data_IF_770189265751
#
_entry.id   IF_770189265751
#
_cell.length_a   1.000
_cell.length_b   1.000
_cell.length_c   1.000
_cell.angle_alpha   90.00
_cell.angle_beta   90.00
_cell.angle_gamma   90.00
#
_symmetry.space_group_name_H-M   'P 1'
#
loop_
_entity.id
_entity.type
_entity.pdbx_description
1 polymer ?
#
# COMPACT_ATOMS: atom_id res chain seq x y z
N UNK A 1 -10.13 -9.36 -9.26
CA UNK A 1 -9.14 -10.09 -9.33
C UNK A 1 -8.09 -9.43 -8.13
N UNK A 2 -7.95 -8.00 -8.64
CA UNK A 2 -7.21 -6.62 -7.46
C UNK A 2 -7.71 -6.91 -6.49
N UNK A 3 -8.72 -6.73 -5.94
CA UNK A 3 -9.60 -6.46 -4.63
C UNK A 3 -9.39 -7.37 -3.94
N UNK A 4 -9.85 -8.81 -4.96
CA UNK A 4 -10.16 -10.11 -4.56
C UNK A 4 -8.64 -10.61 -3.81
N UNK A 5 -7.74 -10.45 -4.51
CA UNK A 5 -6.31 -10.73 -4.02
C UNK A 5 -5.92 -9.60 -2.76
N UNK A 6 -6.28 -8.72 -2.56
CA UNK A 6 -5.94 -7.89 -1.08
C UNK A 6 -6.80 -8.20 -0.38
N UNK A 7 -7.68 -8.90 -0.24
CA UNK A 7 -8.25 -10.00 1.35
C UNK A 7 -8.02 -11.08 1.55
N UNK A 8 -7.38 -11.97 0.51
CA UNK A 8 -6.21 -13.04 1.11
C UNK A 8 -5.58 -13.04 2.73
N UNK A 9 -4.70 -12.05 3.02
CA UNK A 9 -3.74 -11.83 4.48
C UNK A 9 -5.18 -12.22 5.55
N UNK A 10 -6.66 -11.48 5.30
CA UNK A 10 -7.09 -11.52 6.81
C UNK A 10 -7.84 -12.58 6.53
N UNK A 11 -8.18 -13.16 5.33
CA UNK A 11 -9.01 -14.79 5.39
C UNK A 11 -7.44 -15.61 5.99
N UNK A 12 -6.50 -15.79 5.62
CA UNK A 12 -5.52 -16.77 6.63
C UNK A 12 -5.15 -16.08 7.70
N UNK A 13 -5.45 -14.98 8.42
CA UNK A 13 -5.22 -14.54 9.14
C UNK A 13 -6.83 -14.96 10.39
N UNK A 14 -7.37 -15.71 9.70
CA UNK A 14 -8.39 -16.28 10.44
C UNK A 14 -8.61 -17.34 11.89
N UNK A 15 -7.32 -18.23 11.64
CA UNK A 15 -6.85 -19.04 12.58
C UNK A 15 -5.91 -17.97 13.90
N UNK A 16 -5.75 -16.92 13.59
CA UNK A 16 -5.13 -16.09 14.39
C UNK A 16 -3.35 -16.27 14.12
N UNK A 17 -2.93 -17.10 12.90
CA UNK A 17 -1.53 -17.37 12.86
C UNK A 17 -1.64 -17.04 11.01
N UNK A 18 -0.35 -15.98 10.58
CA UNK A 18 -0.54 -15.90 9.51
C UNK A 18 1.12 -16.88 9.67
N UNK A 19 1.14 -18.34 8.99
CA UNK A 19 2.22 -19.33 8.69
C UNK A 19 3.16 -18.63 7.85
N UNK A 20 4.30 -19.07 7.52
CA UNK A 20 5.45 -18.99 6.96
C UNK A 20 4.86 -19.52 5.05
N UNK A 21 3.89 -20.48 5.18
CA UNK A 21 3.28 -21.27 4.30
C UNK A 21 2.50 -20.56 3.53
N UNK A 22 1.40 -19.30 4.45
CA UNK A 22 0.69 -18.83 4.24
C UNK A 22 1.49 -17.31 3.63
N UNK A 23 2.63 -17.33 4.09
CA UNK A 23 3.31 -16.13 3.07
C UNK A 23 4.34 -16.26 1.66
N UNK A 24 4.01 -17.84 1.92
CA UNK A 24 4.71 -18.41 1.00
C UNK A 24 3.75 -18.39 -0.25
N UNK A 25 2.13 -18.75 0.14
CA UNK A 25 1.14 -18.28 -0.90
C UNK A 25 1.04 -17.01 -1.16
N UNK A 26 0.97 -16.33 -0.17
CA UNK A 26 1.25 -14.90 -0.93
C UNK A 26 1.86 -14.23 -1.66
N UNK A 27 2.95 -14.42 -1.46
CA UNK A 27 4.13 -14.40 -2.46
C UNK A 27 3.93 -14.96 -3.99
N UNK A 28 3.26 -16.39 -4.10
CA UNK A 28 3.13 -16.43 -5.16
C UNK A 28 2.13 -16.01 -5.83
N UNK A 29 1.30 -15.94 -5.44
CA UNK A 29 -0.25 -14.80 -5.51
C UNK A 29 0.09 -13.87 -6.42
N UNK A 30 1.21 -12.59 -5.41
CA UNK A 30 1.95 -11.80 -6.12
C UNK A 30 2.54 -11.97 -7.71
N UNK A 31 3.30 -12.98 -7.55
CA UNK A 31 3.86 -13.11 -9.12
C UNK A 31 3.39 -13.44 -10.22
N UNK A 32 2.13 -14.49 -9.70
CA UNK A 32 1.53 -15.13 -10.49
C UNK A 32 0.82 -13.68 -11.14
N UNK A 33 0.50 -12.83 -10.77
CA UNK A 33 -0.36 -11.55 -10.60
C UNK A 33 0.70 -10.83 -11.42
N UNK A 34 1.74 -10.45 -11.03
CA UNK A 34 2.35 -9.97 -11.52
C UNK A 34 2.97 -10.13 -13.32
N UNK A 35 3.42 -11.73 -13.68
CA UNK A 35 3.57 -12.12 -14.72
C UNK A 35 2.26 -12.30 -15.64
N UNK A 36 1.04 -12.66 -14.99
CA UNK A 36 0.26 -12.42 -15.68
C UNK A 36 -0.57 -10.73 -16.19
N UNK A 37 0.27 -9.43 -15.50
CA UNK A 37 -0.18 -8.04 -16.02
C UNK A 37 0.89 -7.99 -17.62
N UNK A 38 2.52 -8.50 -17.18
CA UNK A 38 3.67 -8.39 -18.41
C UNK A 38 3.12 -8.55 -19.36
N UNK A 39 2.55 -9.28 -19.82
CA UNK A 39 2.21 -9.02 -21.23
C UNK A 39 0.97 -8.45 -22.00
N UNK A 40 0.20 -7.72 -21.25
CA UNK A 40 -0.99 -7.41 -21.64
C UNK A 40 -0.31 -5.96 -21.71
N UNK A 41 0.26 -5.14 -21.18
CA UNK A 41 0.63 -3.83 -20.73
C UNK A 41 2.04 -3.23 -21.71
N UNK A 42 2.69 -4.07 -22.40
CA UNK A 42 3.97 -3.17 -23.47
C UNK A 42 3.80 -2.20 -24.36
N UNK A 43 2.03 -2.45 -24.47
CA UNK A 43 1.81 -1.64 -25.91
C UNK A 43 1.04 -0.26 -25.33
N UNK A 44 0.63 -0.07 -23.85
CA UNK A 44 -0.16 1.12 -23.08
C UNK A 44 0.53 1.93 -22.29
N UNK A 45 1.87 1.85 -21.82
CA UNK A 45 2.47 2.37 -21.12
C UNK A 45 2.55 3.87 -20.87
N UNK A 46 1.75 4.63 -20.70
CA UNK A 46 2.04 6.17 -20.50
C UNK A 46 2.86 6.16 -19.31
N UNK A 47 3.45 5.23 -18.59
CA UNK A 47 4.25 5.76 -17.76
C UNK A 47 5.59 6.89 -18.56
N UNK A 48 6.20 6.37 -19.75
CA UNK A 48 6.97 6.91 -20.14
C UNK A 48 6.85 8.55 -20.99
N UNK A 49 5.36 8.87 -21.07
CA UNK A 49 5.26 10.01 -21.35
C UNK A 49 4.72 10.42 -19.91
N UNK A 50 4.34 10.25 -19.23
CA UNK A 50 4.23 11.02 -17.99
C UNK A 50 5.76 11.17 -16.96
N UNK A 51 6.62 10.41 -17.26
CA UNK A 51 8.35 10.90 -17.11
C UNK A 51 8.53 12.21 -17.19
N UNK A 52 8.42 11.98 -18.73
CA UNK A 52 8.51 12.62 -19.93
C UNK A 52 7.69 14.13 -19.85
N UNK A 53 6.82 14.64 -19.03
CA UNK A 53 6.19 15.94 -18.66
C UNK A 53 6.27 16.34 -17.16
N UNK A 54 6.77 15.38 -16.23
CA UNK A 54 7.55 15.97 -15.14
C UNK A 54 8.93 16.73 -15.33
N UNK A 55 9.29 16.68 -16.89
CA UNK A 55 10.63 17.58 -16.50
C UNK A 55 11.64 16.14 -15.50
N UNK A 56 11.24 15.48 -15.58
CA UNK A 56 12.79 14.75 -15.51
C UNK A 56 13.21 14.45 -16.65
N UNK A 57 14.01 14.85 -16.89
CA UNK A 57 14.74 14.84 -18.02
C UNK A 57 15.46 13.40 -17.87
N UNK A 58 14.38 11.98 -18.44
CA UNK A 58 14.72 11.33 -18.74
C UNK A 58 15.77 10.96 -20.30
N UNK A 59 17.10 12.19 -20.04
CA UNK A 59 17.99 11.78 -20.46
C UNK A 59 18.25 10.00 -21.33
N UNK A 60 17.94 9.96 -22.52
CA UNK A 60 18.32 8.67 -23.31
C UNK A 60 19.72 8.57 -22.93
N UNK A 61 20.34 8.44 -22.02
CA UNK A 61 21.69 8.17 -21.99
C UNK A 61 21.48 6.63 -21.43
N UNK A 62 22.29 5.52 -22.46
CA UNK A 62 22.54 4.62 -21.93
C UNK A 62 22.79 4.25 -20.52
N UNK A 63 22.02 3.14 -19.86
CA UNK A 63 22.24 2.99 -18.33
C UNK A 63 23.51 3.35 -18.00
N UNK A 64 23.79 4.25 -17.32
CA UNK A 64 25.33 5.43 -16.97
C UNK A 64 25.58 4.48 -15.55
N UNK A 65 26.97 4.19 -15.02
CA UNK A 65 27.10 4.09 -14.16
C UNK A 65 26.34 5.19 -13.01
N UNK A 66 26.09 6.44 -13.69
CA UNK A 66 25.51 7.40 -12.78
C UNK A 66 24.09 6.80 -11.80
N UNK A 67 23.36 6.31 -12.93
CA UNK A 67 22.08 5.94 -12.96
C UNK A 67 21.87 4.61 -11.45
N UNK A 68 22.88 3.84 -11.80
CA UNK A 68 23.12 2.68 -10.66
C UNK A 68 23.44 3.19 -9.83
N UNK A 69 24.75 4.26 -9.49
CA UNK A 69 24.94 4.59 -8.49
C UNK A 69 24.02 5.58 -7.26
N UNK A 70 23.05 6.04 -8.37
CA UNK A 70 21.73 7.38 -7.54
C UNK A 70 21.08 5.79 -7.41
N UNK A 71 20.81 4.81 -8.02
CA UNK A 71 19.57 3.38 -7.40
C UNK A 71 20.16 3.76 -5.94
N UNK A 72 21.46 2.65 -6.11
CA UNK A 72 21.73 2.25 -4.72
C UNK A 72 21.75 3.07 -3.46
N UNK A 73 22.37 4.56 -3.90
CA UNK A 73 22.35 5.22 -3.20
C UNK A 73 20.72 5.78 -2.25
N UNK A 74 19.88 5.78 -3.32
CA UNK A 74 18.73 6.11 -3.20
C UNK A 74 17.79 4.92 -2.10
N UNK A 75 18.35 3.94 -2.25
CA UNK A 75 17.49 2.44 -1.63
C UNK A 75 18.22 2.16 -0.42
N UNK A 76 19.82 2.86 -0.61
CA UNK A 76 20.47 2.45 0.92
C UNK A 76 20.05 3.55 2.37
N UNK A 77 19.52 4.75 1.16
CA UNK A 77 19.18 5.92 2.33
C UNK A 77 17.41 6.03 2.42
N UNK A 78 16.87 5.02 1.93
CA UNK A 78 15.73 4.67 2.00
C UNK A 78 15.23 3.83 3.15
N UNK A 79 16.40 2.59 3.38
CA UNK A 79 16.22 1.49 4.35
C UNK A 79 17.05 2.46 5.55
N UNK A 80 17.60 3.03 5.88
CA UNK A 80 18.33 4.23 6.94
C UNK A 80 16.91 5.05 7.24
N UNK A 81 16.50 5.56 6.38
CA UNK A 81 14.74 6.04 6.78
C UNK A 81 14.03 4.86 7.09
N UNK A 82 13.47 3.89 6.65
CA UNK A 82 12.16 3.01 7.15
C UNK A 82 12.66 2.45 8.45
N UNK A 83 14.52 2.55 8.76
CA UNK A 83 14.59 2.02 9.91
C UNK A 83 14.71 2.92 11.24
N UNK A 84 14.76 4.33 10.77
CA UNK A 84 14.50 5.33 11.52
C UNK A 84 13.23 5.62 12.00
N UNK A 85 12.11 5.53 10.65
CA UNK A 85 10.81 5.94 10.98
C UNK A 85 9.99 4.45 11.96
N UNK A 86 10.52 2.91 12.09
CA UNK A 86 10.69 2.39 12.65
C UNK A 86 10.69 2.12 14.31
N UNK A 87 11.93 2.70 14.70
CA UNK A 87 12.80 3.08 16.22
C UNK A 87 11.84 4.31 16.26
N UNK A 88 11.64 5.17 16.01
CA UNK A 88 10.81 6.63 16.26
C UNK A 88 9.50 6.28 16.49
N UNK A 89 8.39 5.45 15.53
CA UNK A 89 7.57 4.97 16.53
C UNK A 89 7.67 4.25 17.58
N UNK A 90 8.64 3.54 17.99
CA UNK A 90 8.92 2.58 19.42
C UNK A 90 8.78 3.42 20.39
N UNK A 91 9.74 4.62 20.40
CA UNK A 91 9.65 5.88 20.96
C UNK A 91 8.42 6.37 21.42
N UNK A 92 8.22 7.15 20.60
CA UNK A 92 6.56 7.54 20.49
C UNK A 92 5.72 6.61 21.20
N UNK A 93 5.52 5.35 20.91
CA UNK A 93 4.44 4.48 21.80
C UNK A 93 5.08 4.68 22.98
N UNK A 94 6.20 4.63 23.42
CA UNK A 94 6.44 4.61 25.08
C UNK A 94 6.41 6.49 25.72
N UNK A 95 6.45 7.08 25.10
CA UNK A 95 6.53 8.36 25.17
C UNK A 95 5.24 9.04 25.35
N UNK A 96 3.73 8.37 24.86
CA UNK A 96 2.61 9.25 24.70
C UNK A 96 2.04 8.04 25.51
N UNK A 97 2.40 7.12 25.41
CA UNK A 97 1.95 5.57 26.35
C UNK A 97 0.34 5.51 25.31
N UNK A 98 1.05 5.22 23.99
CA UNK A 98 -0.37 4.82 23.39
C UNK A 98 0.46 3.68 22.75
N UNK A 99 -0.52 2.65 22.61
CA UNK A 99 -0.62 1.51 21.70
C UNK A 99 0.72 1.46 20.34
N UNK A 100 1.65 0.46 20.40
CA UNK A 100 2.65 0.26 19.32
C UNK A 100 1.68 0.44 17.58
N UNK A 101 0.76 -0.44 17.90
CA UNK A 101 -0.24 -1.15 16.91
C UNK A 101 -0.57 0.39 16.15
N UNK A 102 -1.42 1.48 17.06
CA UNK A 102 -1.67 2.66 16.57
C UNK A 102 -1.04 3.58 15.80
N UNK A 103 0.10 3.45 16.53
CA UNK A 103 1.19 4.64 15.78
C UNK A 103 1.44 3.59 14.23
N UNK A 104 1.42 2.09 14.04
CA UNK A 104 1.95 2.03 13.11
C UNK A 104 0.86 2.14 12.23
N UNK A 105 -0.48 1.55 11.89
CA UNK A 105 -1.49 2.21 11.29
C UNK A 105 -2.00 3.37 10.56
N UNK A 106 -1.51 4.44 12.04
CA UNK A 106 -1.46 6.02 11.78
C UNK A 106 -0.32 6.33 11.03
N UNK A 107 0.91 6.58 11.99
CA UNK A 107 2.20 7.59 11.52
C UNK A 107 2.92 6.77 10.55
N UNK A 108 2.74 5.23 11.48
CA UNK A 108 3.93 4.32 10.07
C UNK A 108 3.19 4.45 8.75
N UNK A 109 1.91 4.24 8.39
CA UNK A 109 1.03 4.09 7.55
C UNK A 109 1.27 5.14 6.36
N UNK A 110 0.77 6.63 7.35
CA UNK A 110 1.27 7.72 6.33
C UNK A 110 2.15 8.32 5.95
N UNK A 111 3.68 7.87 6.75
CA UNK A 111 4.56 8.08 6.11
C UNK A 111 5.04 7.16 4.75
N UNK A 112 4.10 6.01 4.45
CA UNK A 112 4.80 5.18 3.29
C UNK A 112 3.79 5.52 2.62
N UNK A 113 2.59 6.04 2.78
CA UNK A 113 1.76 6.40 1.92
C UNK A 113 1.72 7.94 1.12
N UNK A 114 2.21 8.88 1.69
CA UNK A 114 2.71 9.85 1.28
C UNK A 114 3.05 9.99 -0.10
N UNK A 115 4.49 9.52 -0.51
CA UNK A 115 5.03 9.05 -2.07
C UNK A 115 3.78 8.58 -2.81
N UNK A 116 2.92 7.52 -2.53
CA UNK A 116 2.54 7.03 -3.38
C UNK A 116 1.07 8.25 -3.56
N UNK A 117 0.47 8.89 -2.45
CA UNK A 117 -0.17 10.40 -2.76
C UNK A 117 0.40 11.22 -3.42
N UNK A 118 1.59 11.74 -3.65
CA UNK A 118 2.12 12.46 -4.71
C UNK A 118 1.99 12.13 -5.81
N UNK A 119 2.80 10.76 -6.28
CA UNK A 119 2.11 10.26 -7.75
C UNK A 119 0.93 9.70 -8.25
N UNK A 120 -0.20 9.91 -7.33
CA UNK A 120 -1.14 9.95 -7.81
C UNK A 120 -1.77 11.46 -7.97
N UNK A 121 -1.38 11.95 -6.96
CA UNK A 121 -2.00 13.77 -7.50
C UNK A 121 -1.37 14.03 -8.46
N UNK A 122 -0.33 13.62 -8.91
CA UNK A 122 0.34 14.09 -10.16
C UNK A 122 0.08 13.54 -11.36
N UNK A 123 -0.56 12.36 -11.36
CA UNK A 123 -1.29 11.70 -11.92
C UNK A 123 -2.48 12.12 -13.04
N UNK A 124 -3.43 12.64 -11.86
CA UNK A 124 -4.52 13.36 -12.19
C UNK A 124 -4.05 14.84 -12.71
N UNK A 125 -3.05 15.37 -11.87
CA UNK A 125 -2.72 16.32 -12.92
C UNK A 125 -2.47 16.37 -14.06
N UNK A 126 -2.03 15.47 -14.38
CA UNK A 126 -1.36 15.39 -15.84
C UNK A 126 -2.41 14.56 -16.59
N UNK A 127 -3.53 14.39 -15.71
CA UNK A 127 -4.63 13.60 -17.01
C UNK A 127 -4.28 11.98 -17.38
N UNK A 128 -3.55 11.29 -16.55
CA UNK A 128 -2.99 10.52 -16.84
C UNK A 128 -3.48 9.12 -15.86
N UNK A 129 -4.77 8.45 -16.29
CA UNK A 129 -5.62 7.74 -15.82
C UNK A 129 -5.09 6.16 -15.62
N UNK A 130 -4.06 5.94 -16.70
CA UNK A 130 -2.96 4.84 -16.41
C UNK A 130 -2.51 4.61 -15.74
N UNK A 131 -1.61 5.76 -15.32
CA UNK A 131 -0.56 5.75 -13.91
C UNK A 131 -1.38 5.82 -12.83
N UNK A 132 -2.35 6.86 -12.84
CA UNK A 132 -3.27 7.07 -11.41
C UNK A 132 -3.99 5.34 -10.59
N UNK A 133 -4.63 4.76 -11.94
CA UNK A 133 -5.09 3.46 -11.56
C UNK A 133 -3.85 2.54 -11.45
N UNK A 134 -3.11 2.53 -12.09
CA UNK A 134 -1.87 1.89 -11.56
C UNK A 134 -1.04 1.91 -10.86
N UNK A 135 -0.74 2.76 -10.14
CA UNK A 135 -0.27 3.34 -8.71
C UNK A 135 -1.76 2.60 -7.80
N UNK A 136 -2.44 3.11 -7.41
CA UNK A 136 -3.48 2.85 -6.33
C UNK A 136 -3.89 1.10 -6.37
N UNK A 137 -4.38 0.78 -7.74
CA UNK A 137 -4.31 -0.67 -7.49
C UNK A 137 -3.12 -1.68 -7.47
N UNK A 138 -1.62 -1.08 -7.59
CA UNK A 138 -0.48 -1.37 -7.27
C UNK A 138 0.02 -1.56 -6.23
N UNK A 139 -0.19 -1.08 -5.33
CA UNK A 139 0.17 -0.69 -3.56
C UNK A 139 -1.10 -1.48 -3.15
N UNK A 140 -1.95 -1.49 -3.26
CA UNK A 140 -3.02 -2.43 -2.76
C UNK A 140 -2.41 -4.12 -2.62
N UNK A 141 -1.78 -4.25 -4.21
CA UNK A 141 -1.61 -6.05 -4.44
C UNK A 141 0.05 -5.85 -3.69
N UNK A 142 0.87 -5.20 -3.41
CA UNK A 142 1.86 -5.20 -3.41
C UNK A 142 1.93 -4.94 -1.50
N UNK A 143 1.38 -3.94 -0.98
CA UNK A 143 1.09 -4.03 0.47
C UNK A 143 0.42 -5.61 1.16
N UNK A 144 -0.18 -6.30 0.60
CA UNK A 144 -1.08 -6.85 0.65
C UNK A 144 -0.57 -8.34 0.58
N UNK A 145 0.16 -8.52 -0.49
CA UNK A 145 0.63 -10.04 -0.94
C UNK A 145 2.39 -9.85 -0.39
N UNK A 146 3.13 -8.80 -1.39
CA UNK A 146 4.05 -8.84 -1.42
C UNK A 146 4.82 -8.72 0.06
N UNK A 147 4.20 -7.50 0.79
CA UNK A 147 4.67 -6.89 2.29
C UNK A 147 3.85 -8.17 2.95
N UNK A 148 3.06 -8.32 3.17
CA UNK A 148 2.95 -9.05 4.34
C UNK A 148 2.99 -10.43 4.19
N UNK A 149 3.55 -11.38 2.97
CA UNK A 149 4.04 -12.36 2.61
C UNK A 149 5.57 -12.20 2.61
N UNK A 150 6.31 -11.07 2.39
CA UNK A 150 7.69 -11.32 2.72
C UNK A 150 7.72 -11.46 4.33
N UNK A 151 7.23 -10.37 5.42
CA UNK A 151 7.07 -10.16 6.67
C UNK A 151 6.94 -11.74 7.10
N UNK A 152 6.00 -12.25 7.12
CA UNK A 152 5.15 -13.62 7.57
C UNK A 152 6.35 -15.01 7.04
N UNK A 153 7.29 -14.65 5.90
CA UNK A 153 8.24 -15.60 5.64
C UNK A 153 9.59 -15.37 6.58
N UNK A 154 9.69 -13.73 7.09
CA UNK A 154 10.76 -13.59 7.61
C UNK A 154 10.30 -13.90 9.14
N UNK A 155 9.16 -13.85 9.69
CA UNK A 155 9.04 -13.71 10.84
C UNK A 155 7.27 -13.90 10.89
N UNK A 156 6.47 -14.98 11.20
CA UNK A 156 5.05 -15.81 11.75
C UNK A 156 4.59 -14.62 12.22
N UNK A 157 3.55 -14.36 11.68
CA UNK A 157 2.45 -12.98 12.38
C UNK A 157 1.39 -13.70 13.21
N UNK A 158 1.98 -13.63 14.92
CA UNK A 158 0.95 -13.93 15.54
C UNK A 158 -0.10 -13.27 16.02
N UNK A 159 -1.68 -13.09 15.61
CA UNK A 159 -2.52 -12.48 16.30
C UNK A 159 -3.39 -12.74 17.87
N UNK A 160 -2.16 -12.23 18.57
CA UNK A 160 -2.33 -13.06 20.17
C UNK A 160 -3.73 -12.31 20.98
N UNK A 161 -4.42 -10.85 19.98
CA UNK A 161 -5.49 -10.08 21.08
C UNK A 161 -6.48 -9.81 19.44
N UNK A 162 -6.96 -11.42 19.33
CA UNK A 162 -8.46 -10.35 18.18
C UNK A 162 -9.24 -9.39 18.10
N UNK A 163 -9.80 -9.05 19.56
CA UNK A 163 -10.46 -7.72 19.87
C UNK A 163 -9.71 -6.56 19.87
N UNK A 164 -8.04 -6.82 20.09
CA UNK A 164 -6.98 -5.33 19.51
C UNK A 164 -7.62 -5.01 18.65
N UNK A 165 -7.34 -5.73 17.22
CA UNK A 165 -7.67 -5.96 15.90
C UNK A 165 -8.95 -5.56 15.24
N UNK A 166 -9.89 -5.87 16.23
CA UNK A 166 -11.58 -6.20 15.67
C UNK A 166 -11.83 -4.26 15.04
N UNK A 167 -11.46 -3.40 15.71
CA UNK A 167 -11.91 -1.83 14.84
C UNK A 167 -11.04 -1.80 13.83
N UNK A 168 -9.72 -2.13 13.53
CA UNK A 168 -9.23 -2.09 11.85
C UNK A 168 -9.78 -3.01 11.15
N UNK A 169 -9.97 -4.32 11.90
CA UNK A 169 -10.39 -5.09 10.79
C UNK A 169 -11.83 -5.00 9.97
N UNK A 170 -12.65 -4.60 10.71
CA UNK A 170 -13.83 -4.10 10.75
C UNK A 170 -14.56 -2.63 9.69
N UNK A 171 -13.17 -1.70 10.05
CA UNK A 171 -13.20 -0.73 9.35
C UNK A 171 -12.44 -0.85 7.85
N UNK A 172 -11.71 -1.83 7.84
CA UNK A 172 -11.24 -2.45 6.34
C UNK A 172 -12.22 -2.55 5.76
N UNK A 173 -13.06 -3.70 6.45
CA UNK A 173 -14.13 -4.20 5.39
C UNK A 173 -15.31 -3.49 5.22
N UNK A 174 -15.71 -2.51 5.92
CA UNK A 174 -16.53 -1.51 5.68
C UNK A 174 -15.88 -0.53 4.72
N UNK A 175 -14.70 -0.45 4.32
CA UNK A 175 -14.20 0.63 3.10
C UNK A 175 -13.87 0.36 2.20
N UNK A 176 -13.72 -1.68 2.46
CA UNK A 176 -13.89 -2.41 1.19
C UNK A 176 -15.14 -2.46 0.32
N UNK A 177 -16.27 -2.55 1.50
CA UNK A 177 -17.80 -2.68 1.07
C UNK A 177 -18.28 -1.76 0.22
N UNK A 178 -17.93 -0.44 0.85
CA UNK A 178 -18.20 0.98 0.28
C UNK A 178 -17.54 1.46 -1.14
N UNK A 179 -15.79 0.52 -0.73
CA UNK A 179 -15.31 0.94 -2.74
C UNK A 179 -15.90 0.08 -3.51
N UNK A 180 -16.48 -1.27 -3.25
CA UNK A 180 -16.98 -1.96 -4.41
C UNK A 180 -18.29 -1.64 -4.67
N UNK A 181 -19.39 -1.06 -3.50
CA UNK A 181 -20.99 -0.20 -3.55
C UNK A 181 -20.40 0.81 -4.50
N UNK A 182 -19.62 1.85 -4.32
CA UNK A 182 -19.23 2.76 -5.20
C UNK A 182 -18.73 2.96 -6.37
N UNK A 183 -17.70 1.67 -6.77
CA UNK A 183 -17.41 1.61 -7.82
C UNK A 183 -18.63 1.05 -9.24
N UNK A 184 -18.77 0.05 -8.24
CA UNK A 184 -20.67 -0.08 -9.10
C UNK A 184 -21.83 0.75 -9.22
N UNK A 185 -22.14 1.25 -8.57
CA UNK A 185 -23.55 2.20 -9.02
C UNK A 185 -22.75 3.58 -10.19
N UNK A 186 -21.45 3.89 -10.04
CA UNK A 186 -21.99 5.24 -10.62
C UNK A 186 -20.65 5.15 -11.55
N UNK A 187 -19.64 4.40 -11.85
CA UNK A 187 -18.36 3.94 -13.27
C UNK A 187 -17.86 5.63 -13.05
N UNK A 188 -17.62 6.84 -11.82
CA UNK A 188 -17.08 7.72 -11.42
C UNK A 188 -17.57 8.17 -9.98
N UNK A 189 -16.08 8.19 -9.32
CA UNK A 189 -16.38 8.27 -8.04
C UNK A 189 -16.86 9.92 -7.59
N UNK A 190 -17.89 10.33 -7.02
CA UNK A 190 -18.54 11.62 -6.92
C UNK A 190 -18.01 12.05 -5.76
N UNK A 191 -17.67 13.39 -5.03
CA UNK A 191 -17.11 13.96 -4.31
C UNK A 191 -17.74 14.02 -2.92
N UNK A 192 -19.05 13.41 -2.91
CA UNK A 192 -20.09 12.53 -1.85
C UNK A 192 -19.38 11.19 -1.67
N UNK A 193 -19.12 10.56 -2.59
CA UNK A 193 -18.47 9.06 -2.16
C UNK A 193 -16.89 9.58 -1.89
N UNK A 194 -16.43 9.93 -2.26
CA UNK A 194 -14.88 10.44 -1.39
C UNK A 194 -15.15 10.70 -0.15
N UNK A 195 -16.03 11.73 -0.08
CA UNK A 195 -16.15 12.51 1.33
C UNK A 195 -16.67 11.44 2.26
N UNK A 196 -17.34 10.18 2.10
CA UNK A 196 -17.93 9.44 2.98
C UNK A 196 -17.00 8.36 3.08
N UNK A 197 -16.08 7.91 2.59
CA UNK A 197 -14.51 7.17 2.50
C UNK A 197 -13.66 7.85 3.86
N UNK A 198 -13.45 9.02 3.57
CA UNK A 198 -12.30 9.89 4.09
C UNK A 198 -13.18 9.76 5.78
N UNK A 199 -14.70 10.18 5.66
CA UNK A 199 -15.68 10.34 7.55
C UNK A 199 -15.14 8.75 8.12
N UNK A 200 -15.30 7.70 7.03
CA UNK A 200 -15.15 5.97 7.15
C UNK A 200 -13.67 5.88 8.03
N UNK A 201 -12.27 6.67 7.14
CA UNK A 201 -11.41 6.68 7.97
C UNK A 201 -11.15 7.24 9.15
N UNK A 202 -11.67 8.66 9.22
CA UNK A 202 -11.91 9.33 10.62
C UNK A 202 -12.23 8.76 11.94
N UNK A 203 -13.66 8.25 11.60
CA UNK A 203 -13.97 7.36 12.52
C UNK A 203 -13.52 6.32 12.98
N UNK A 204 -12.93 5.79 11.67
CA UNK A 204 -12.27 4.37 12.55
C UNK A 204 -10.50 5.11 12.88
N UNK A 205 -10.33 5.94 13.15
CA UNK A 205 -9.48 6.84 13.42
C UNK A 205 -9.40 7.29 14.98
N UNK A 206 -10.81 7.84 14.74
CA UNK A 206 -11.15 8.60 16.65
C UNK A 206 -11.49 6.78 17.21
N UNK A 207 -12.54 5.88 16.64
CA UNK A 207 -12.69 4.85 17.48
C UNK A 207 -11.82 3.67 17.94
N UNK A 208 -10.24 3.70 17.26
CA UNK A 208 -9.02 2.87 17.17
C UNK A 208 -8.18 3.98 18.49
N UNK A 209 -8.42 5.08 18.59
CA UNK A 209 -7.75 6.28 19.34
C UNK A 209 -8.25 6.09 21.09
N UNK A 210 -9.73 5.90 21.26
CA UNK A 210 -10.19 5.66 22.53
C UNK A 210 -10.89 4.05 22.73
#
# INVERSE_FOLDING_TARGET
MIITSSLFPFLLAADGIISRFDGLFLLSMFFIYTFYLFPKRQKEVGIFNFLKKFNLELHKKKTSRQSVFLLITSTIILVLASEGLVRTAGFLSQALHIKLFFIGVFLVAAGTSLPELFVSLSAIKNRDQVIFFGDIFGSLVTNANLVVGLSTIINPIQIKLFNAYFVSTAALFITFFLFVVFSYTKRTFDKREAFAMICVYLLFFILETF
#
